data_IF_611345371645
#
_entry.id   IF_611345371645
#
_cell.length_a   1.000
_cell.length_b   1.000
_cell.length_c   1.000
_cell.angle_alpha   90.00
_cell.angle_beta   90.00
_cell.angle_gamma   90.00
#
_symmetry.space_group_name_H-M   'P 1'
#
loop_
_entity.id
_entity.type
_entity.pdbx_description
1 polymer ?
#
# COMPACT_ATOMS: atom_id res chain seq x y z
N UNK A 1 -28.89 11.31 19.08
CA UNK A 1 -27.87 12.08 18.32
C UNK A 1 -26.81 12.00 18.70
N UNK A 2 -26.77 13.34 19.85
CA UNK A 2 -24.75 13.19 20.62
C UNK A 2 -24.72 12.28 21.12
N UNK A 3 -25.30 10.97 21.91
CA UNK A 3 -24.64 9.79 22.53
C UNK A 3 -24.02 8.85 20.76
N UNK A 4 -24.31 8.94 20.25
CA UNK A 4 -24.24 8.23 18.72
C UNK A 4 -22.51 9.02 17.97
N UNK A 5 -22.51 10.31 17.95
CA UNK A 5 -21.38 11.20 17.92
C UNK A 5 -20.50 10.65 18.60
N UNK A 6 -20.33 10.87 20.15
CA UNK A 6 -19.85 10.31 21.61
C UNK A 6 -19.83 9.57 21.35
N UNK A 7 -19.99 8.01 21.19
CA UNK A 7 -19.52 6.17 20.65
C UNK A 7 -18.86 6.22 19.40
N UNK A 8 -19.04 7.01 18.48
CA UNK A 8 -18.08 7.04 16.89
C UNK A 8 -16.90 7.57 17.23
N UNK A 9 -16.94 8.53 18.01
CA UNK A 9 -15.46 9.38 18.28
C UNK A 9 -14.63 9.04 19.28
N UNK A 10 -15.26 7.91 19.99
CA UNK A 10 -14.45 7.05 21.12
C UNK A 10 -13.55 6.01 20.08
N UNK A 11 -14.40 5.51 19.02
CA UNK A 11 -14.00 4.01 18.28
C UNK A 11 -12.79 4.99 17.27
N UNK A 12 -13.11 6.39 16.92
CA UNK A 12 -12.34 7.02 16.18
C UNK A 12 -10.47 6.99 16.72
N UNK A 13 -10.46 7.43 17.73
CA UNK A 13 -10.31 7.75 18.72
C UNK A 13 -8.81 6.40 18.98
N UNK A 14 -9.37 5.76 19.42
CA UNK A 14 -9.25 3.93 19.63
C UNK A 14 -8.66 3.96 18.30
N UNK A 15 -8.81 3.69 17.04
CA UNK A 15 -8.53 3.51 16.38
C UNK A 15 -7.46 3.93 15.41
N UNK A 16 -6.91 5.44 15.83
CA UNK A 16 -5.84 6.22 15.42
C UNK A 16 -4.40 5.78 16.48
N UNK A 17 -5.40 5.58 17.43
CA UNK A 17 -4.10 5.08 19.01
C UNK A 17 -3.22 4.01 19.21
N UNK A 18 -3.87 2.99 18.72
CA UNK A 18 -3.98 1.52 17.95
C UNK A 18 -2.84 1.61 16.83
N UNK A 19 -2.92 2.31 15.76
CA UNK A 19 -2.36 2.64 14.76
C UNK A 19 -1.18 2.97 14.88
N UNK A 20 -1.41 4.32 15.83
CA UNK A 20 0.35 4.50 16.08
C UNK A 20 0.88 3.57 16.67
N UNK A 21 0.35 2.93 17.83
CA UNK A 21 1.51 1.96 18.57
C UNK A 21 1.64 0.40 17.82
N UNK A 22 0.72 0.08 16.83
CA UNK A 22 1.47 -0.88 15.95
C UNK A 22 2.48 -0.53 14.57
N UNK A 23 2.25 0.75 14.43
CA UNK A 23 3.40 1.63 13.55
C UNK A 23 4.46 1.94 14.33
N UNK A 24 4.78 2.44 15.78
CA UNK A 24 5.61 2.51 16.75
C UNK A 24 6.25 1.07 16.97
N UNK A 25 5.81 -0.13 17.22
CA UNK A 25 6.12 -1.50 17.59
C UNK A 25 6.95 -1.63 16.21
N UNK A 26 6.19 -1.60 15.06
CA UNK A 26 6.90 -1.96 13.64
C UNK A 26 8.02 -1.57 13.68
N UNK A 27 8.58 -0.21 13.55
CA UNK A 27 9.58 0.71 13.48
C UNK A 27 10.37 0.10 14.29
N UNK A 28 10.19 -0.21 15.48
CA UNK A 28 11.12 -0.58 16.75
C UNK A 28 11.63 -2.16 17.06
N UNK A 29 10.57 -3.00 16.04
CA UNK A 29 11.04 -4.12 15.65
C UNK A 29 11.70 -4.37 14.73
N UNK A 30 11.85 -3.69 13.89
CA UNK A 30 12.75 -3.31 12.38
C UNK A 30 14.21 -2.79 12.99
N UNK A 31 14.32 -1.73 13.92
CA UNK A 31 15.45 -1.78 14.39
C UNK A 31 16.32 -2.60 14.95
N UNK A 32 15.68 -3.62 15.83
CA UNK A 32 15.87 -4.33 16.89
C UNK A 32 16.85 -5.62 15.81
N UNK A 33 16.06 -5.81 14.90
CA UNK A 33 16.06 -7.08 13.85
C UNK A 33 17.40 -6.70 13.15
N UNK A 34 17.20 -5.68 12.71
CA UNK A 34 18.18 -5.39 11.18
C UNK A 34 19.11 -4.74 11.40
N UNK A 35 19.87 -4.41 12.69
CA UNK A 35 21.47 -3.51 13.61
C UNK A 35 21.21 -2.15 12.05
N UNK A 36 20.18 -2.21 10.93
CA UNK A 36 20.60 -1.00 10.20
C UNK A 36 19.76 0.10 10.40
N UNK A 37 19.72 0.48 11.71
CA UNK A 37 18.79 1.36 11.99
C UNK A 37 17.39 1.52 11.61
N UNK A 38 17.02 2.80 12.54
CA UNK A 38 15.01 2.87 12.41
C UNK A 38 14.35 2.81 11.04
N UNK A 39 15.52 2.94 9.86
CA UNK A 39 14.83 2.80 8.34
C UNK A 39 15.90 2.37 7.65
N UNK A 40 14.78 1.48 6.65
CA UNK A 40 15.74 1.18 5.63
C UNK A 40 16.53 1.89 4.09
N UNK A 41 17.53 2.16 4.63
CA UNK A 41 18.60 3.45 3.75
C UNK A 41 18.41 3.23 3.01
N UNK A 42 18.00 1.82 1.78
CA UNK A 42 17.70 1.77 0.92
C UNK A 42 16.30 2.57 0.01
N UNK A 43 15.49 2.73 1.42
CA UNK A 43 14.01 4.20 0.82
C UNK A 43 14.13 5.40 1.02
N UNK A 44 15.34 5.87 1.58
CA UNK A 44 15.67 7.47 1.67
C UNK A 44 15.36 8.05 0.48
N UNK A 45 15.99 7.58 -0.22
CA UNK A 45 16.28 8.43 -1.58
C UNK A 45 15.15 8.17 -2.20
N UNK A 46 13.96 7.81 -2.35
CA UNK A 46 12.80 7.90 -2.30
C UNK A 46 12.14 9.44 -2.49
N UNK A 47 11.99 9.68 -0.95
CA UNK A 47 12.16 10.92 -1.09
C UNK A 47 12.64 12.07 -0.75
N UNK A 48 13.62 11.70 -1.38
CA UNK A 48 14.66 13.12 -1.36
C UNK A 48 15.29 13.27 -3.19
N UNK A 49 14.23 12.40 -4.21
CA UNK A 49 15.05 12.88 -5.43
C UNK A 49 13.52 13.52 -6.56
N UNK A 50 13.89 14.00 -7.01
CA UNK A 50 13.09 15.47 -7.17
C UNK A 50 13.44 15.19 -8.98
N UNK A 51 12.15 15.86 -9.67
CA UNK A 51 12.23 16.33 -10.91
C UNK A 51 12.88 17.72 -10.96
N UNK A 52 13.12 18.25 -10.23
CA UNK A 52 13.80 19.41 -10.17
C UNK A 52 15.65 19.06 -10.33
N UNK A 53 15.50 18.52 -9.70
CA UNK A 53 17.36 17.64 -9.51
C UNK A 53 17.50 17.06 -10.82
N UNK A 54 16.70 16.69 -11.71
CA UNK A 54 16.97 15.33 -12.85
C UNK A 54 16.23 15.38 -13.81
N UNK A 55 15.12 16.05 -14.20
CA UNK A 55 13.72 15.98 -14.86
C UNK A 55 13.38 15.58 -14.89
N UNK A 56 11.88 14.64 -15.35
CA UNK A 56 11.15 13.82 -15.71
C UNK A 56 11.98 12.49 -15.38
N UNK A 57 11.26 11.92 -14.69
CA UNK A 57 11.22 10.35 -14.46
C UNK A 57 10.75 9.77 -13.35
N UNK A 58 10.41 8.10 -13.50
CA UNK A 58 9.62 8.00 -12.46
C UNK A 58 9.89 8.12 -11.23
N UNK A 59 9.15 7.88 -9.92
CA UNK A 59 9.07 7.94 -8.97
C UNK A 59 9.45 9.54 -8.50
N UNK A 60 9.33 10.49 -8.97
CA UNK A 60 10.29 11.30 -8.97
C UNK A 60 9.36 12.53 -8.44
N UNK A 61 8.02 12.41 -8.14
CA UNK A 61 6.77 13.20 -7.85
C UNK A 61 7.01 13.85 -6.69
N UNK A 62 6.69 12.61 -5.38
CA UNK A 62 6.67 13.01 -4.23
C UNK A 62 7.81 13.33 -3.32
N UNK A 63 9.30 13.45 -3.97
CA UNK A 63 10.61 14.18 -3.24
C UNK A 63 10.29 15.30 -4.28
N UNK A 64 10.15 15.83 -5.46
CA UNK A 64 9.80 17.15 -5.99
C UNK A 64 8.76 17.67 -5.07
N UNK A 65 7.14 17.15 -4.67
CA UNK A 65 6.53 18.27 -3.40
C UNK A 65 7.29 18.35 -2.29
N UNK A 66 8.09 17.42 -1.91
CA UNK A 66 8.66 17.80 -0.89
C UNK A 66 9.85 18.75 -0.64
N UNK A 67 10.64 18.80 -1.78
CA UNK A 67 11.48 20.03 -2.11
C UNK A 67 10.99 21.10 -2.03
N UNK A 68 10.33 21.15 -3.36
CA UNK A 68 9.51 22.47 -3.30
C UNK A 68 8.60 22.82 -1.94
N UNK A 69 8.18 22.31 -1.22
CA UNK A 69 7.25 22.58 0.29
C UNK A 69 8.31 23.00 1.54
N UNK A 70 9.84 22.68 0.99
CA UNK A 70 10.80 22.93 2.21
C UNK A 70 10.20 21.97 3.52
N UNK A 71 9.79 21.31 3.59
CA UNK A 71 9.69 20.59 4.28
C UNK A 71 10.72 19.57 5.25
N UNK A 72 11.26 18.70 3.98
CA UNK A 72 12.70 18.72 4.57
C UNK A 72 13.94 19.30 5.40
N UNK A 73 13.51 20.58 5.34
CA UNK A 73 14.59 21.59 5.92
C UNK A 73 13.52 22.06 7.00
N UNK A 74 12.43 21.47 7.02
CA UNK A 74 12.12 21.62 8.93
C UNK A 74 12.51 20.62 9.78
N UNK A 75 13.45 19.82 9.47
CA UNK A 75 14.40 18.91 10.20
C UNK A 75 15.70 18.95 9.95
N UNK A 76 16.43 18.47 10.83
CA UNK A 76 18.33 18.53 11.01
C UNK A 76 18.26 17.24 10.08
N UNK A 77 17.57 16.72 10.22
CA UNK A 77 18.27 14.88 9.71
C UNK A 77 17.01 14.27 8.60
N UNK A 78 17.48 13.89 7.94
CA UNK A 78 16.68 13.12 6.50
C UNK A 78 15.96 12.16 7.19
N UNK A 79 16.00 11.22 8.13
CA UNK A 79 15.63 10.15 8.74
C UNK A 79 14.34 11.05 9.64
N UNK A 80 14.53 11.92 10.59
CA UNK A 80 13.44 12.97 11.11
C UNK A 80 12.86 12.91 10.05
N UNK A 81 12.64 13.24 9.04
CA UNK A 81 11.57 13.75 7.95
C UNK A 81 10.89 12.67 7.36
N UNK A 82 11.76 11.61 7.24
CA UNK A 82 10.94 10.67 6.55
C UNK A 82 9.86 9.77 7.81
N UNK A 83 10.48 9.81 8.80
CA UNK A 83 9.37 9.38 9.75
C UNK A 83 8.24 9.92 10.13
N UNK A 84 8.26 11.33 9.64
CA UNK A 84 6.92 12.12 10.05
C UNK A 84 6.42 12.05 9.27
N UNK A 85 6.66 12.25 7.34
CA UNK A 85 6.33 12.12 6.62
C UNK A 85 5.24 10.84 6.69
N UNK A 86 6.03 9.45 7.21
CA UNK A 86 5.17 8.35 7.12
C UNK A 86 4.23 8.54 8.30
N UNK A 87 4.50 8.74 9.40
CA UNK A 87 3.65 8.82 10.78
C UNK A 87 2.33 9.55 9.72
N UNK A 88 2.53 11.13 9.43
CA UNK A 88 1.47 11.94 8.89
C UNK A 88 0.87 11.14 7.51
N UNK A 89 1.03 10.19 7.46
CA UNK A 89 0.81 9.43 5.75
C UNK A 89 0.02 8.61 6.47
N UNK A 90 0.42 7.62 7.11
CA UNK A 90 -0.72 6.71 8.26
C UNK A 90 -1.54 7.29 9.45
N UNK A 91 -1.32 8.37 9.86
CA UNK A 91 -2.83 9.12 10.49
C UNK A 91 -3.88 9.19 9.34
N UNK A 92 -3.51 10.07 8.15
CA UNK A 92 -4.35 10.34 6.78
C UNK A 92 -4.92 8.93 7.01
N UNK A 93 -3.89 7.88 6.61
CA UNK A 93 -4.78 6.50 5.81
C UNK A 93 -6.13 6.12 6.70
N UNK A 94 -5.40 6.13 8.24
CA UNK A 94 -6.06 5.79 9.15
C UNK A 94 -7.52 6.59 9.47
N UNK A 95 -7.34 7.92 9.67
CA UNK A 95 -8.51 8.96 10.09
C UNK A 95 -9.23 8.76 8.15
N UNK A 96 -8.96 8.47 7.40
CA UNK A 96 -9.68 8.22 6.02
C UNK A 96 -10.65 6.93 6.34
N UNK A 97 -9.83 5.75 6.79
CA UNK A 97 -10.54 4.61 7.00
C UNK A 97 -11.58 4.42 7.56
N UNK A 98 -11.37 5.26 9.32
CA UNK A 98 -12.29 5.65 10.07
C UNK A 98 -13.33 6.78 9.66
N UNK A 99 -13.09 7.68 9.18
CA UNK A 99 -14.13 8.56 8.70
C UNK A 99 -14.94 7.69 7.84
N UNK A 100 -14.95 6.60 7.11
CA UNK A 100 -15.89 6.00 5.61
C UNK A 100 -16.37 5.02 6.90
N UNK A 101 -15.66 4.57 8.00
CA UNK A 101 -16.50 3.49 8.71
C UNK A 101 -17.58 4.14 9.44
N UNK A 102 -17.25 5.44 10.13
CA UNK A 102 -18.10 6.31 11.06
C UNK A 102 -19.48 7.04 9.72
N UNK A 103 -19.21 7.22 9.01
CA UNK A 103 -20.34 7.91 7.70
C UNK A 103 -20.91 6.32 7.28
N UNK A 104 -20.76 5.95 7.00
CA UNK A 104 -21.62 4.60 6.89
C UNK A 104 -22.07 3.55 8.12
N UNK A 105 -21.98 4.21 9.29
CA UNK A 105 -22.25 3.19 10.14
C UNK A 105 -21.96 1.91 10.91
N UNK A 106 -21.09 1.71 10.50
CA UNK A 106 -20.40 0.57 10.22
C UNK A 106 -20.10 0.35 12.09
N UNK A 107 -21.45 -1.21 11.89
CA UNK A 107 -21.31 -1.28 13.89
C UNK A 107 -20.48 -2.17 14.10
N UNK A 108 -19.99 -3.21 13.10
CA UNK A 108 -19.21 -4.77 13.40
C UNK A 108 -17.17 -4.19 13.90
N UNK A 109 -17.61 -3.59 15.21
CA UNK A 109 -16.13 -3.04 15.54
C UNK A 109 -15.24 -4.16 15.65
N UNK A 110 -15.33 -5.63 15.50
CA UNK A 110 -14.54 -6.50 15.61
C UNK A 110 -14.23 -6.61 14.06
N UNK A 111 -14.80 -6.43 13.26
CA UNK A 111 -14.48 -6.18 11.55
C UNK A 111 -13.65 -5.06 11.47
N UNK A 112 -13.89 -3.89 12.22
CA UNK A 112 -12.85 -2.27 11.94
C UNK A 112 -11.79 -3.06 12.27
N UNK A 113 -11.49 -3.61 13.65
CA UNK A 113 -9.88 -4.20 14.26
C UNK A 113 -9.79 -5.03 13.57
N UNK A 114 -10.05 -6.11 12.83
CA UNK A 114 -9.68 -6.85 11.87
C UNK A 114 -8.58 -6.43 11.05
N UNK A 115 -9.67 -5.34 10.19
CA UNK A 115 -8.76 -3.86 9.19
C UNK A 115 -8.05 -3.82 9.73
N UNK A 116 -7.39 -2.44 11.37
CA UNK A 116 -7.05 -1.87 11.78
C UNK A 116 -5.70 -2.89 12.23
N UNK A 117 -5.94 -4.09 12.42
CA UNK A 117 -5.03 -4.77 12.94
C UNK A 117 -4.81 -5.88 12.01
N UNK A 118 -4.51 -5.38 10.83
CA UNK A 118 -4.28 -6.63 9.39
C UNK A 118 -2.70 -5.71 9.41
N UNK A 119 -1.55 -7.05 9.57
CA UNK A 119 -0.74 -7.26 9.13
C UNK A 119 -0.14 -6.42 8.14
N UNK A 120 -0.85 -6.09 6.76
CA UNK A 120 -0.79 -6.17 5.81
C UNK A 120 -1.31 -4.38 5.10
N UNK A 121 -1.71 -3.90 6.68
CA UNK A 121 -1.96 -2.29 6.45
C UNK A 121 -0.39 -1.56 7.33
N UNK A 122 -0.88 -1.40 8.78
CA UNK A 122 -0.12 -0.71 9.19
C UNK A 122 1.27 -1.22 9.58
N UNK A 123 0.89 -2.71 10.04
CA UNK A 123 2.60 -3.07 10.46
C UNK A 123 3.44 -3.22 9.19
N UNK A 124 3.08 -3.69 8.21
CA UNK A 124 4.00 -3.75 6.72
C UNK A 124 4.49 -2.34 6.22
N UNK A 125 3.62 -1.18 6.69
CA UNK A 125 4.28 0.26 6.60
C UNK A 125 4.80 0.95 7.26
N UNK A 126 4.88 0.57 8.50
CA UNK A 126 6.01 0.46 9.72
C UNK A 126 7.24 -0.38 8.84
N UNK A 127 7.48 -1.34 8.56
CA UNK A 127 8.77 -1.95 8.12
C UNK A 127 9.27 -1.36 6.66
N UNK A 128 8.41 -0.90 6.19
CA UNK A 128 8.49 -0.04 5.04
C UNK A 128 8.39 1.59 4.45
N UNK A 129 8.56 1.67 5.76
CA UNK A 129 9.11 3.45 5.91
C UNK A 129 9.79 3.77 4.77
N UNK A 130 9.23 4.80 4.49
CA UNK A 130 10.55 5.87 3.36
C UNK A 130 10.00 5.20 2.10
N UNK A 131 9.15 3.92 1.72
CA UNK A 131 8.72 3.51 0.70
C UNK A 131 7.21 4.60 -0.03
N UNK A 132 7.61 4.77 -1.32
CA UNK A 132 5.94 5.61 -1.85
C UNK A 132 4.64 4.48 -1.82
N UNK A 133 4.71 3.13 -1.07
CA UNK A 133 3.19 2.47 -1.06
C UNK A 133 2.71 3.21 -0.13
N UNK A 134 2.80 4.38 0.62
CA UNK A 134 2.11 5.03 1.72
C UNK A 134 1.25 5.85 0.49
N UNK A 135 1.25 6.50 0.06
CA UNK A 135 0.83 7.20 -0.96
C UNK A 135 0.12 6.65 -2.03
N UNK A 136 0.41 5.41 -2.40
CA UNK A 136 -0.67 5.15 -3.33
C UNK A 136 -1.31 4.63 -2.80
N UNK A 137 -1.21 3.88 -1.79
CA UNK A 137 -2.66 3.20 -0.79
C UNK A 137 -3.64 4.61 -0.38
N UNK A 138 -3.02 5.84 0.11
CA UNK A 138 -4.32 6.66 0.51
C UNK A 138 -5.01 7.36 -0.45
N UNK A 139 -4.32 7.23 -1.81
CA UNK A 139 -4.68 7.70 -3.20
C UNK A 139 -5.96 6.34 -3.46
N UNK A 140 -5.61 5.38 -3.30
CA UNK A 140 -6.37 3.96 -3.87
C UNK A 140 -7.54 4.21 -2.72
N UNK A 141 -7.30 4.35 -1.42
CA UNK A 141 -8.72 4.65 -0.21
C UNK A 141 -9.70 5.88 -1.01
N UNK A 142 -9.27 6.79 -1.01
CA UNK A 142 -9.70 8.09 -1.49
C UNK A 142 -10.67 7.51 -2.40
N UNK A 143 -9.71 6.96 -3.83
CA UNK A 143 -10.60 6.64 -5.11
C UNK A 143 -11.64 5.50 -4.54
N UNK A 144 -11.42 4.50 -3.95
CA UNK A 144 -12.27 3.59 -3.55
C UNK A 144 -13.19 3.85 -2.43
N UNK A 145 -13.42 5.01 -1.80
CA UNK A 145 -14.43 5.34 -0.49
C UNK A 145 -15.02 6.02 -0.84
N UNK A 146 -14.73 7.52 -1.42
CA UNK A 146 -15.06 8.88 -1.85
C UNK A 146 -15.40 9.72 -3.06
N UNK A 147 -14.80 9.01 -4.13
CA UNK A 147 -14.61 9.61 -5.51
C UNK A 147 -15.96 8.92 -6.15
N UNK A 148 -16.80 9.68 -6.69
CA UNK A 148 -17.52 9.80 -7.33
C UNK A 148 -17.53 10.46 -9.04
N UNK A 149 -16.77 11.85 -9.06
CA UNK A 149 -16.80 12.34 -9.90
C UNK A 149 -15.88 11.51 -10.94
N UNK A 150 -15.90 11.78 -12.07
CA UNK A 150 -14.93 10.69 -13.35
C UNK A 150 -13.39 11.41 -13.80
N UNK A 151 -13.48 12.51 -13.54
CA UNK A 151 -12.37 13.75 -13.90
C UNK A 151 -11.62 13.76 -12.64
N UNK A 152 -12.25 13.68 -11.33
CA UNK A 152 -11.45 13.28 -10.19
C UNK A 152 -10.74 12.27 -10.21
N UNK A 153 -11.59 11.37 -10.00
CA UNK A 153 -11.10 9.77 -10.68
C UNK A 153 -9.66 10.07 -11.39
N UNK A 154 -10.26 9.70 -12.91
CA UNK A 154 -8.72 10.23 -13.49
C UNK A 154 -7.89 10.76 -13.50
N UNK A 155 -7.70 11.77 -12.66
CA UNK A 155 -6.84 13.10 -12.19
C UNK A 155 -5.78 12.13 -10.90
N UNK A 156 -6.71 11.63 -10.36
CA UNK A 156 -6.05 11.21 -9.08
C UNK A 156 -5.42 9.65 -9.91
N UNK A 157 -6.02 8.85 -10.72
CA UNK A 157 -5.11 7.82 -10.85
C UNK A 157 -4.24 7.71 -11.71
N UNK A 158 -4.25 9.36 -12.68
CA UNK A 158 -2.74 9.60 -13.22
C UNK A 158 -1.59 10.37 -12.31
N UNK A 159 -2.06 10.81 -11.02
CA UNK A 159 -0.78 11.08 -9.84
C UNK A 159 -0.51 9.95 -9.97
N UNK A 160 -1.18 8.87 -8.87
CA UNK A 160 -0.91 7.59 -8.86
C UNK A 160 0.14 7.06 -9.87
N UNK A 161 -0.01 7.10 -10.55
CA UNK A 161 1.25 6.45 -11.53
C UNK A 161 2.22 6.92 -11.24
N UNK A 162 2.07 8.21 -11.52
CA UNK A 162 3.22 9.53 -11.67
C UNK A 162 3.94 9.16 -10.12
N UNK A 163 3.32 8.94 -9.25
CA UNK A 163 3.68 8.90 -7.90
C UNK A 163 4.87 7.26 -7.74
N UNK A 164 3.88 6.23 -8.34
CA UNK A 164 4.76 4.90 -8.69
C UNK A 164 4.18 4.13 -9.39
N UNK A 165 4.94 3.67 -10.16
CA UNK A 165 4.23 2.82 -11.62
C UNK A 165 3.48 1.57 -11.44
N UNK A 166 3.58 1.11 -9.85
CA UNK A 166 3.09 0.03 -9.04
C UNK A 166 1.57 0.06 -8.93
N UNK A 167 1.42 1.69 -8.84
CA UNK A 167 -0.20 1.86 -8.50
C UNK A 167 -1.18 1.48 -9.35
N UNK A 168 -0.65 1.00 -11.46
CA UNK A 168 -1.15 0.42 -12.28
C UNK A 168 -1.62 -0.85 -11.59
N UNK A 169 -1.43 -1.39 -11.26
CA UNK A 169 -1.78 -3.04 -9.89
C UNK A 169 -3.25 -3.08 -9.29
N UNK A 170 -2.92 -1.61 -8.48
CA UNK A 170 -4.27 -1.64 -7.97
C UNK A 170 -5.35 -1.12 -8.86
N UNK A 171 -5.07 -0.50 -9.74
CA UNK A 171 -6.21 0.16 -11.05
C UNK A 171 -7.68 -0.75 -10.71
N UNK A 172 -7.76 -1.99 -11.13
CA UNK A 172 -8.77 -3.11 -11.13
C UNK A 172 -9.77 -2.46 -9.91
N UNK A 173 -8.98 -3.22 -9.21
CA UNK A 173 -9.71 -2.63 -7.70
C UNK A 173 -10.53 -1.48 -7.36
N UNK A 174 -9.80 0.03 -7.70
CA UNK A 174 -10.05 1.04 -7.88
C UNK A 174 -11.74 1.33 -9.04
N UNK A 175 -11.36 0.93 -9.91
CA UNK A 175 -12.32 0.53 -11.54
C UNK A 175 -13.24 -0.12 -10.98
N UNK A 176 -13.53 -1.13 -10.12
CA UNK A 176 -14.68 -1.80 -9.51
C UNK A 176 -15.21 -1.29 -8.61
N UNK A 177 -14.37 -0.42 -7.60
CA UNK A 177 -15.29 0.39 -6.54
C UNK A 177 -16.15 1.44 -7.15
N UNK A 178 -15.18 1.60 -8.30
CA UNK A 178 -15.82 3.42 -8.53
C UNK A 178 -16.96 2.68 -9.19
N UNK A 179 -16.84 1.92 -10.41
CA UNK A 179 -18.33 1.64 -11.05
C UNK A 179 -19.45 0.87 -10.65
N UNK A 180 -18.99 -0.31 -9.70
CA UNK A 180 -20.26 -0.71 -9.01
C UNK A 180 -20.74 0.37 -8.27
N UNK A 181 -19.84 0.80 -6.97
CA UNK A 181 -20.29 1.43 -5.81
C UNK A 181 -20.74 3.12 -5.87
N UNK A 182 -19.96 3.91 -6.70
CA UNK A 182 -19.39 4.85 -6.51
C UNK A 182 -20.64 5.60 -7.41
N UNK A 183 -20.90 5.17 -8.56
CA UNK A 183 -21.60 5.46 -9.68
C UNK A 183 -23.41 4.96 -9.30
N UNK A 184 -23.37 4.24 -9.01
CA UNK A 184 -24.59 3.27 -9.15
C UNK A 184 -25.17 2.95 -10.70
N UNK A 185 -24.55 3.22 -11.46
CA UNK A 185 -24.69 2.84 -12.77
C UNK A 185 -24.09 1.27 -13.30
N UNK A 186 -25.04 0.64 -14.20
CA UNK A 186 -24.92 -0.48 -14.71
C UNK A 186 -23.48 0.19 -15.93
N UNK A 187 -22.28 -0.35 -15.55
CA UNK A 187 -21.47 -0.20 -16.48
C UNK A 187 -22.26 -0.29 -18.29
N UNK A 188 -22.03 0.96 -18.51
CA UNK A 188 -21.63 1.14 -19.99
C UNK A 188 -20.04 1.49 -20.69
N UNK A 189 -19.51 0.25 -21.48
CA UNK A 189 -18.12 0.52 -21.36
C UNK A 189 -18.32 1.33 -22.46
N UNK A 190 -18.98 2.46 -23.16
CA UNK A 190 -18.61 3.59 -24.09
C UNK A 190 -19.07 4.27 -23.46
N UNK A 191 -19.65 5.11 -22.13
CA UNK A 191 -19.31 5.78 -21.97
C UNK A 191 -18.29 6.82 -21.54
N UNK A 192 -18.22 8.17 -21.60
CA UNK A 192 -17.32 9.16 -21.24
C UNK A 192 -16.57 8.94 -20.05
N UNK A 193 -17.43 8.64 -19.30
CA UNK A 193 -16.81 8.63 -18.03
C UNK A 193 -16.24 7.11 -17.47
N UNK A 194 -15.92 5.97 -18.33
CA UNK A 194 -15.57 4.79 -18.21
C UNK A 194 -14.46 5.10 -19.22
N UNK A 195 -14.33 6.34 -19.97
CA UNK A 195 -13.17 6.07 -21.65
C UNK A 195 -12.32 6.83 -21.09
N UNK A 196 -12.31 8.00 -20.47
CA UNK A 196 -11.74 9.33 -19.89
C UNK A 196 -10.37 8.42 -18.84
N UNK A 197 -11.16 7.46 -17.85
CA UNK A 197 -9.65 7.26 -16.53
C UNK A 197 -9.62 5.98 -17.64
N UNK A 198 -10.15 5.29 -18.43
CA UNK A 198 -9.16 4.71 -18.82
C UNK A 198 -8.23 4.85 -19.52
N UNK A 199 -8.23 5.88 -20.80
CA UNK A 199 -7.66 6.49 -21.22
C UNK A 199 -6.21 7.27 -20.92
N UNK A 200 -6.86 7.95 -19.50
CA UNK A 200 -5.83 8.94 -18.54
C UNK A 200 -4.76 7.62 -18.19
N UNK A 201 -5.49 6.69 -17.78
CA UNK A 201 -4.47 5.54 -17.01
C UNK A 201 -3.71 5.21 -18.05
N UNK A 202 -3.66 5.01 -19.55
CA UNK A 202 -3.21 4.60 -20.12
C UNK A 202 -1.77 5.65 -20.77
N UNK A 203 -2.23 6.54 -20.66
CA UNK A 203 -1.57 7.69 -21.22
C UNK A 203 -0.74 7.66 -19.94
N UNK A 204 -0.81 8.12 -18.80
CA UNK A 204 0.40 7.96 -18.01
C UNK A 204 1.22 6.42 -17.59
N UNK A 205 0.52 5.32 -17.91
CA UNK A 205 1.56 4.45 -18.30
C UNK A 205 2.62 4.51 -19.42
N UNK A 206 2.32 4.73 -20.41
CA UNK A 206 2.99 5.38 -21.68
C UNK A 206 4.16 6.26 -21.18
N UNK A 207 3.60 7.16 -20.46
CA UNK A 207 4.59 8.31 -20.10
C UNK A 207 5.53 7.97 -19.32
N UNK A 208 5.08 6.57 -18.19
CA UNK A 208 6.11 6.64 -17.41
C UNK A 208 7.30 5.42 -18.06
N UNK A 209 6.60 4.84 -19.16
CA UNK A 209 7.34 3.47 -20.18
C UNK A 209 8.36 4.13 -20.84
N UNK A 210 7.96 5.23 -21.74
CA UNK A 210 8.78 6.19 -22.67
C UNK A 210 9.76 7.43 -22.04
N UNK A 211 9.47 7.62 -21.04
CA UNK A 211 10.31 9.12 -20.55
C UNK A 211 10.38 8.73 -18.76
N UNK A 212 9.94 7.43 -18.39
CA UNK A 212 9.86 7.64 -16.86
C UNK A 212 11.55 6.66 -16.59
N UNK A 213 12.53 6.79 -17.41
CA UNK A 213 13.92 6.35 -17.19
C UNK A 213 14.56 7.58 -17.32
N UNK A 214 15.72 7.35 -16.11
CA UNK A 214 16.79 8.17 -15.91
C UNK A 214 17.31 7.90 -16.34
N UNK A 215 17.87 8.99 -17.18
CA UNK A 215 19.16 9.05 -18.62
C UNK A 215 20.19 9.93 -18.20
N UNK A 216 21.13 9.73 -16.85
CA UNK A 216 22.33 10.60 -16.46
C UNK A 216 23.19 9.00 -15.92
N UNK A 217 24.62 9.72 -15.94
CA UNK A 217 25.58 8.31 -15.13
C UNK A 217 25.35 8.24 -13.47
N UNK A 218 26.02 6.67 -12.88
CA UNK A 218 25.24 6.70 -11.99
C UNK A 218 26.72 7.80 -11.04
N UNK A 219 27.39 8.03 -11.70
CA UNK A 219 28.49 9.18 -10.99
C UNK A 219 27.60 10.93 -10.75
N UNK A 220 27.27 11.50 -11.70
CA UNK A 220 26.15 12.28 -11.70
C UNK A 220 25.06 12.33 -10.86
N UNK A 221 24.40 11.15 -10.87
CA UNK A 221 23.10 10.76 -9.89
C UNK A 221 23.87 10.37 -8.39
N UNK A 222 25.44 10.25 -8.33
CA UNK A 222 25.83 9.83 -6.70
C UNK A 222 26.30 11.28 -6.39
N UNK A 223 26.66 12.48 -7.04
CA UNK A 223 26.99 14.07 -6.55
C UNK A 223 26.07 14.71 -6.26
N UNK A 224 25.20 14.58 -6.93
CA UNK A 224 23.41 15.13 -6.40
C UNK A 224 22.73 14.69 -5.39
N UNK A 225 23.28 13.29 -5.06
CA UNK A 225 22.82 12.39 -3.93
C UNK A 225 23.42 12.41 -2.68
N UNK A 226 24.72 12.82 -2.33
CA UNK A 226 25.46 13.16 -1.70
C UNK A 226 25.08 14.61 -1.00
N UNK A 227 24.84 15.67 -1.99
CA UNK A 227 24.53 16.27 -1.26
C UNK A 227 23.19 16.51 -0.18
N UNK A 228 22.47 15.80 -0.58
CA UNK A 228 21.23 15.21 0.27
C UNK A 228 21.36 14.54 1.33
N UNK A 229 22.06 13.50 1.12
CA UNK A 229 21.83 12.14 1.87
C UNK A 229 23.19 12.06 2.49
N UNK A 230 23.00 11.41 3.91
CA UNK A 230 24.60 11.27 4.57
C UNK A 230 25.90 10.02 3.43
N UNK A 231 26.92 10.15 3.41
CA UNK A 231 27.61 9.23 2.76
C UNK A 231 27.70 7.73 2.96
N UNK A 232 27.50 7.60 4.02
CA UNK A 232 27.24 6.54 4.73
C UNK A 232 26.15 5.67 3.90
N UNK A 233 25.21 5.98 3.21
CA UNK A 233 24.20 5.71 2.68
C UNK A 233 23.95 5.16 1.09
N UNK A 234 25.29 5.99 0.25
CA UNK A 234 25.77 5.74 -0.79
C UNK A 234 25.85 4.38 -1.52
N UNK A 235 26.20 3.58 -0.69
CA UNK A 235 26.67 2.25 -1.35
C UNK A 235 25.25 1.75 -1.66
N UNK A 236 24.21 1.78 -0.84
CA UNK A 236 23.27 1.45 -1.16
C UNK A 236 22.00 2.12 -1.67
N UNK A 237 22.41 3.65 -1.78
CA UNK A 237 21.53 4.34 -2.22
C UNK A 237 21.52 3.55 -4.26
N UNK A 238 22.83 4.04 -4.34
CA UNK A 238 23.39 3.68 -5.88
C UNK A 238 23.08 2.16 -6.13
N UNK A 239 23.04 1.31 -5.32
CA UNK A 239 22.96 0.00 -5.93
C UNK A 239 21.28 -0.30 -5.86
N UNK A 240 20.29 0.53 -4.98
CA UNK A 240 18.84 0.21 -5.22
C UNK A 240 17.83 1.47 -5.62
N UNK A 241 18.62 2.45 -5.54
CA UNK A 241 17.78 3.65 -5.90
C UNK A 241 18.81 4.23 -7.36
N UNK A 242 19.69 4.11 -8.04
CA UNK A 242 20.23 4.42 -9.28
C UNK A 242 19.54 3.50 -10.26
N UNK A 243 20.18 2.17 -10.09
CA UNK A 243 19.61 0.84 -10.85
C UNK A 243 17.85 0.47 -10.99
N UNK A 244 17.29 0.91 -9.60
CA UNK A 244 15.59 1.15 -9.94
C UNK A 244 15.48 2.35 -10.96
N UNK A 245 15.85 3.13 -10.91
CA UNK A 245 14.75 4.68 -11.96
C UNK A 245 16.47 4.10 -13.00
N UNK A 246 17.05 4.18 -13.27
CA UNK A 246 18.01 3.70 -14.73
C UNK A 246 17.78 2.46 -15.58
N UNK A 247 17.36 1.02 -15.06
CA UNK A 247 17.17 -0.14 -15.48
C UNK A 247 15.96 -0.27 -16.26
N UNK A 248 16.16 -0.86 -17.38
CA UNK A 248 15.16 -1.61 -18.02
C UNK A 248 13.84 -2.44 -17.41
N UNK A 249 12.71 -3.10 -17.63
CA UNK A 249 12.01 -3.95 -16.59
C UNK A 249 12.53 -4.83 -17.26
N UNK A 250 12.95 -5.19 -18.41
CA UNK A 250 13.81 -7.17 -19.13
C UNK A 250 14.46 -7.43 -18.03
N UNK A 251 15.21 -6.67 -17.63
CA UNK A 251 16.31 -7.26 -16.76
C UNK A 251 15.70 -7.63 -15.71
N UNK A 252 15.01 -7.15 -14.63
CA UNK A 252 14.00 -7.30 -13.27
C UNK A 252 13.10 -8.54 -13.69
N UNK A 253 12.98 -9.26 -15.11
CA UNK A 253 11.94 -10.44 -15.13
C UNK A 253 12.65 -11.44 -14.36
N UNK A 254 14.17 -12.29 -15.30
CA UNK A 254 14.79 -12.73 -14.84
C UNK A 254 14.94 -13.50 -13.42
N UNK A 255 15.92 -12.06 -13.03
CA UNK A 255 15.90 -12.01 -11.63
C UNK A 255 14.73 -12.05 -10.50
N UNK A 256 13.60 -11.26 -10.84
CA UNK A 256 12.54 -11.72 -9.80
C UNK A 256 12.07 -13.68 -9.77
N UNK A 257 12.11 -13.70 -10.87
CA UNK A 257 10.99 -15.34 -11.13
C UNK A 257 12.36 -16.29 -10.40
N UNK A 258 14.00 -15.82 -10.38
CA UNK A 258 14.66 -16.93 -9.67
C UNK A 258 14.54 -16.46 -7.76
N UNK A 259 14.33 -15.28 -7.86
CA UNK A 259 14.44 -14.86 -6.33
C UNK A 259 13.34 -15.82 -5.48
N UNK A 260 12.06 -15.26 -6.70
CA UNK A 260 10.67 -16.03 -5.80
C UNK A 260 10.41 -17.62 -6.12
N UNK A 261 11.34 -18.27 -6.91
CA UNK A 261 11.63 -19.43 -6.73
C UNK A 261 12.39 -19.87 -5.32
N UNK A 262 13.38 -19.17 -4.97
CA UNK A 262 13.83 -19.52 -3.45
C UNK A 262 13.57 -19.15 -2.60
N UNK A 263 12.42 -18.19 -2.60
CA UNK A 263 11.62 -18.50 -1.66
C UNK A 263 10.28 -19.30 -1.03
N UNK A 264 9.70 -19.58 -2.45
CA UNK A 264 8.89 -20.65 -2.65
C UNK A 264 9.15 -21.73 -1.86
N UNK A 265 10.49 -22.28 -1.94
CA UNK A 265 11.33 -23.17 -1.36
C UNK A 265 11.32 -23.01 0.18
N UNK A 266 11.21 -21.83 0.71
CA UNK A 266 11.66 -21.90 2.56
C UNK A 266 10.45 -22.05 3.05
N UNK A 267 9.13 -22.46 2.26
CA UNK A 267 7.80 -22.12 2.56
C UNK A 267 7.70 -21.09 3.57
N UNK A 268 8.12 -20.03 3.66
CA UNK A 268 7.17 -18.52 4.63
C UNK A 268 6.63 -18.36 4.04
N UNK A 269 6.28 -18.30 2.42
CA UNK A 269 5.41 -17.89 1.56
C UNK A 269 3.97 -18.58 1.84
N UNK A 270 3.94 -19.37 2.96
CA UNK A 270 2.31 -19.72 2.90
C UNK A 270 1.51 -19.11 3.88
N UNK A 271 2.44 -18.46 4.92
CA UNK A 271 2.34 -17.37 6.00
C UNK A 271 1.64 -16.58 5.15
N UNK A 272 1.88 -15.79 4.57
CA UNK A 272 1.99 -14.78 4.35
C UNK A 272 0.79 -14.62 3.02
N UNK A 273 0.23 -15.80 2.65
CA UNK A 273 -1.12 -16.20 1.85
C UNK A 273 -2.46 -16.09 3.29
N UNK A 274 -1.99 -15.72 3.71
CA UNK A 274 -3.03 -16.20 5.40
C UNK A 274 -4.14 -15.10 5.39
N UNK A 275 -3.67 -13.94 5.29
CA UNK A 275 -4.42 -12.77 4.90
C UNK A 275 -5.48 -12.37 3.53
N UNK A 276 -4.54 -13.10 2.58
CA UNK A 276 -5.73 -13.09 1.38
C UNK A 276 -6.73 -14.13 1.66
N UNK A 277 -6.09 -15.73 1.99
CA UNK A 277 -7.58 -16.69 2.11
C UNK A 277 -8.14 -16.24 3.09
N UNK A 278 -7.96 -15.56 4.24
CA UNK A 278 -9.13 -14.81 5.08
C UNK A 278 -9.69 -13.69 4.43
N UNK A 279 -9.31 -12.68 3.90
CA UNK A 279 -10.41 -11.80 3.23
C UNK A 279 -11.16 -12.20 2.16
N UNK A 280 -10.47 -13.99 1.06
CA UNK A 280 -11.06 -14.31 0.27
C UNK A 280 -12.55 -14.77 0.95
N UNK A 281 -12.58 -15.57 2.25
CA UNK A 281 -13.59 -16.05 2.84
C UNK A 281 -14.87 -15.11 3.41
N UNK A 282 -14.14 -13.66 3.65
CA UNK A 282 -15.01 -12.29 3.64
C UNK A 282 -15.59 -12.20 2.86
N UNK A 283 -15.38 -12.30 1.59
CA UNK A 283 -15.62 -11.85 0.18
C UNK A 283 -16.63 -12.54 -0.49
N UNK A 284 -16.37 -13.84 0.01
CA UNK A 284 -17.43 -15.18 -0.48
C UNK A 284 -18.71 -15.15 0.04
N UNK A 285 -18.22 -15.00 1.42
CA UNK A 285 -19.77 -14.51 2.50
C UNK A 285 -20.32 -12.83 2.44
N UNK A 286 -19.91 -11.87 1.77
CA UNK A 286 -20.57 -10.65 1.43
C UNK A 286 -21.23 -10.61 0.11
N UNK A 287 -20.63 -11.68 -0.74
CA UNK A 287 -20.56 -11.56 -2.20
C UNK A 287 -22.03 -12.36 -2.28
N UNK A 288 -22.21 -13.34 -1.75
CA UNK A 288 -23.24 -15.04 -1.47
C UNK A 288 -24.43 -14.50 -1.97
N UNK A 289 -25.08 -13.39 -2.00
CA UNK A 289 -26.65 -13.30 -1.82
C UNK A 289 -27.05 -11.75 -2.81
N UNK A 290 -26.14 -11.24 -3.38
CA UNK A 290 -25.82 -9.95 -3.75
C UNK A 290 -25.57 -9.54 -4.64
N UNK A 291 -24.37 -10.31 -5.32
CA UNK A 291 -23.19 -10.19 -6.61
C UNK A 291 -23.57 -11.26 -7.48
N UNK A 292 -23.85 -10.95 -8.65
CA UNK A 292 -23.82 -11.91 -10.08
C UNK A 292 -22.62 -12.42 -9.96
N UNK A 293 -22.39 -13.79 -10.77
CA UNK A 293 -21.06 -14.36 -10.62
C UNK A 293 -19.68 -13.68 -11.50
N UNK A 294 -20.04 -12.30 -12.44
CA UNK A 294 -19.26 -11.77 -13.18
C UNK A 294 -18.99 -11.22 -12.16
N UNK A 295 -19.65 -10.44 -11.64
CA UNK A 295 -19.21 -9.61 -10.43
C UNK A 295 -18.16 -9.98 -9.43
N UNK A 296 -18.60 -11.06 -9.03
CA UNK A 296 -17.83 -11.94 -8.13
C UNK A 296 -16.13 -12.41 -8.94
N UNK A 297 -16.25 -12.82 -10.21
CA UNK A 297 -15.31 -13.07 -11.04
C UNK A 297 -14.28 -11.63 -10.85
N UNK A 298 -14.59 -10.70 -11.38
CA UNK A 298 -14.38 -9.19 -11.26
C UNK A 298 -13.48 -9.19 -9.97
N UNK A 299 -14.72 -8.91 -9.05
CA UNK A 299 -13.94 -8.44 -7.48
C UNK A 299 -12.33 -9.72 -7.74
N UNK A 300 -12.60 -10.78 -7.79
CA UNK A 300 -11.54 -11.90 -7.46
C UNK A 300 -10.21 -11.30 -8.44
N UNK A 301 -10.39 -10.89 -9.65
CA UNK A 301 -9.76 -10.51 -10.57
C UNK A 301 -8.83 -9.22 -9.55
N UNK A 302 -9.43 -8.43 -9.73
CA UNK A 302 -9.03 -7.12 -8.91
C UNK A 302 -7.96 -7.04 -7.59
N UNK A 303 -8.52 -8.25 -6.59
CA UNK A 303 -7.74 -7.96 -5.64
C UNK A 303 -6.63 -9.20 -6.40
N UNK A 304 -6.54 -9.53 -6.85
CA UNK A 304 -5.39 -10.54 -6.81
C UNK A 304 -4.84 -9.91 -8.06
N UNK A 305 -4.67 -8.97 -8.65
CA UNK A 305 -3.90 -8.60 -9.54
C UNK A 305 -2.31 -7.47 -9.46
N UNK A 306 -2.74 -7.31 -8.09
CA UNK A 306 -1.30 -6.98 -7.49
C UNK A 306 -0.05 -7.80 -7.63
N UNK A 307 -1.10 -9.10 -7.19
CA UNK A 307 0.31 -10.37 -7.34
C UNK A 307 1.22 -10.79 -8.80
N UNK A 308 0.55 -9.96 -9.56
CA UNK A 308 0.88 -9.94 -10.76
C UNK A 308 2.46 -9.38 -11.05
N UNK A 309 2.66 -8.53 -9.74
CA UNK A 309 3.83 -7.49 -9.66
C UNK A 309 4.80 -8.50 -9.79
N UNK A 310 4.79 -9.60 -9.17
CA UNK A 310 5.99 -10.36 -9.01
C UNK A 310 6.52 -10.95 -9.91
N UNK A 311 5.84 -10.76 -10.94
CA UNK A 311 6.44 -11.61 -11.99
C UNK A 311 7.79 -10.27 -12.80
N UNK A 312 7.80 -8.89 -12.20
CA UNK A 312 8.43 -7.69 -12.74
C UNK A 312 9.35 -7.03 -11.62
N UNK A 313 8.84 -7.64 -10.44
CA UNK A 313 9.74 -7.00 -9.26
C UNK A 313 9.81 -8.50 -8.21
N UNK A 314 11.06 -8.29 -7.17
CA UNK A 314 11.25 -9.11 -6.42
C UNK A 314 10.48 -9.30 -5.15
N UNK A 315 9.62 -7.81 -4.19
CA UNK A 315 9.26 -7.96 -3.07
C UNK A 315 8.10 -8.45 -2.59
N UNK A 316 7.73 -10.02 -2.85
CA UNK A 316 6.64 -10.75 -3.17
C UNK A 316 5.66 -10.26 -2.02
N UNK A 317 6.43 -10.32 -0.64
CA UNK A 317 5.57 -9.95 0.15
C UNK A 317 4.93 -8.75 0.19
N UNK A 318 5.31 -7.80 -0.17
CA UNK A 318 4.99 -6.12 -0.36
C UNK A 318 4.06 -6.29 -1.48
N UNK A 319 4.10 -7.27 -2.39
CA UNK A 319 2.75 -7.53 -3.51
C UNK A 319 1.23 -8.05 -2.95
N UNK A 320 1.48 -9.10 -2.12
CA UNK A 320 0.86 -10.09 -1.46
C UNK A 320 0.23 -8.78 -0.22
N UNK A 321 0.63 -8.24 0.72
CA UNK A 321 0.69 -7.29 1.48
C UNK A 321 -0.23 -6.19 0.41
N UNK A 322 0.22 -5.55 -0.76
CA UNK A 322 -1.02 -4.99 -1.60
C UNK A 322 -2.34 -5.34 -2.10
N UNK A 323 -1.89 -6.78 -2.40
CA UNK A 323 -3.26 -7.47 -2.38
C UNK A 323 -4.23 -7.81 -1.87
N UNK A 324 -3.84 -7.81 -0.04
CA UNK A 324 -4.79 -8.12 0.91
C UNK A 324 -5.63 -6.45 1.62
N UNK A 325 -4.66 -5.48 1.28
CA UNK A 325 -5.10 -4.10 1.21
C UNK A 325 -6.49 -3.98 0.36
N UNK A 326 -6.61 -4.18 -1.27
CA UNK A 326 -6.98 -4.06 -1.96
C UNK A 326 -8.60 -4.46 -1.55
N UNK A 327 -7.61 -5.56 -0.92
CA UNK A 327 -9.57 -6.74 -0.65
C UNK A 327 -9.99 -6.25 0.32
N UNK A 328 -9.48 -5.93 1.78
CA UNK A 328 -9.83 -4.98 2.50
C UNK A 328 -10.30 -4.05 2.30
N UNK A 329 -9.61 -3.34 1.42
CA UNK A 329 -10.66 -1.88 1.44
C UNK A 329 -12.17 -1.88 0.59
N UNK A 330 -11.94 -3.39 -0.60
CA UNK A 330 -13.36 -3.46 -1.17
C UNK A 330 -14.02 -4.07 -0.51
N UNK A 331 -13.85 -5.11 0.59
CA UNK A 331 -14.66 -6.05 1.33
C UNK A 331 -15.36 -4.66 2.32
N UNK A 332 -14.29 -3.87 3.14
CA UNK A 332 -15.17 -2.53 3.69
C UNK A 332 -16.38 -1.60 3.00
N UNK A 333 -16.10 -1.51 1.54
CA UNK A 333 -16.92 -0.86 0.41
C UNK A 333 -17.80 -1.82 0.47
N UNK A 334 -18.02 -2.72 0.26
CA UNK A 334 -19.34 -4.33 0.06
C UNK A 334 -20.43 -4.35 0.95
N UNK A 335 -19.56 -4.13 2.31
CA UNK A 335 -20.06 -4.32 3.85
C UNK A 335 -21.00 -3.18 3.80
N UNK A 336 -20.40 -2.01 4.24
CA UNK A 336 -21.03 -0.50 3.84
C UNK A 336 -21.87 -0.21 3.01
N UNK A 337 -22.38 -0.92 1.85
CA UNK A 337 -23.74 -1.10 1.18
C UNK A 337 -24.18 -2.46 1.80
N UNK A 338 -24.26 -3.51 2.05
CA UNK A 338 -25.08 -4.57 2.13
C UNK A 338 -25.32 -4.63 3.93
N UNK A 339 -24.89 -4.10 4.61
CA UNK A 339 -25.37 -4.14 6.05
C UNK A 339 -25.41 -5.05 6.32
N UNK A 340 -24.95 -6.18 6.36
CA UNK A 340 -24.13 -7.47 6.47
C UNK A 340 -23.49 -7.22 8.01
N UNK A 341 -24.06 -8.03 9.04
CA UNK A 341 -23.33 -7.94 10.24
C UNK A 341 -22.95 -9.19 10.75
N UNK A 342 -21.53 -9.22 10.26
CA UNK A 342 -20.64 -10.92 10.87
C UNK A 342 -20.81 -11.20 12.34
N UNK A 343 -20.74 -12.45 12.26
CA UNK A 343 -21.32 -12.93 13.31
C UNK A 343 -19.71 -13.60 13.81
N UNK A 344 -19.29 -14.22 15.04
CA UNK A 344 -18.45 -15.18 15.62
C UNK A 344 -17.27 -15.14 14.83
N UNK A 345 -17.35 -15.96 13.62
CA UNK A 345 -16.30 -15.98 12.65
C UNK A 345 -14.96 -14.49 12.74
N UNK A 346 -15.57 -13.25 12.92
CA UNK A 346 -14.74 -11.95 12.94
C UNK A 346 -13.26 -12.34 14.20
N UNK A 347 -13.85 -12.82 15.05
CA UNK A 347 -13.17 -13.18 16.24
C UNK A 347 -11.71 -13.89 15.18
N UNK A 348 -11.83 -14.80 15.44
CA UNK A 348 -10.86 -15.96 14.09
C UNK A 348 -10.39 -15.17 13.17
N UNK A 349 -10.56 -14.51 12.75
CA UNK A 349 -10.49 -13.23 11.34
C UNK A 349 -9.37 -12.34 12.23
N UNK A 350 -9.27 -11.78 13.28
CA UNK A 350 -8.71 -10.74 13.60
C UNK A 350 -7.62 -11.28 14.29
N UNK A 351 -7.34 -12.81 15.08
CA UNK A 351 -6.35 -13.88 15.48
C UNK A 351 -5.85 -14.17 14.24
N UNK A 352 -6.42 -14.63 12.94
CA UNK A 352 -5.36 -14.54 11.82
C UNK A 352 -4.70 -13.79 11.32
N UNK A 353 -5.38 -12.06 11.29
CA UNK A 353 -4.43 -11.20 10.71
C UNK A 353 -3.50 -10.73 11.87
N UNK A 354 -3.67 -10.79 12.46
CA UNK A 354 -2.79 -10.81 14.32
C UNK A 354 -1.15 -11.69 14.04
N UNK A 355 -1.85 -13.01 13.68
CA UNK A 355 -0.87 -14.02 13.71
C UNK A 355 0.08 -14.11 11.98
N UNK A 356 -0.30 -13.89 11.03
CA UNK A 356 0.02 -13.11 10.14
C UNK A 356 1.40 -12.39 9.63
N UNK A 357 2.83 -13.25 9.62
CA UNK A 357 4.05 -12.15 9.48
C UNK A 357 3.86 -11.62 8.20
N UNK A 358 4.18 -10.15 8.52
CA UNK A 358 4.49 -9.49 7.45
C UNK A 358 5.76 -8.56 7.54
N UNK A 359 6.83 -8.68 6.36
CA UNK A 359 7.91 -7.99 6.49
C UNK A 359 7.79 -7.50 5.66
N UNK A 360 9.50 -6.41 5.75
CA UNK A 360 9.59 -5.89 4.29
C UNK A 360 10.42 -6.28 3.37
N UNK A 361 10.21 -6.18 1.71
CA UNK A 361 11.49 -6.25 1.13
C UNK A 361 12.00 -7.44 0.82
N UNK A 362 11.75 -8.52 0.96
CA UNK A 362 12.15 -9.76 0.62
C UNK A 362 12.28 -10.62 1.88
N UNK A 363 11.77 -10.20 3.09
CA UNK A 363 12.45 -10.70 3.82
C UNK A 363 11.17 -11.28 4.85
N UNK A 364 10.15 -12.30 5.03
CA UNK A 364 9.04 -12.29 5.97
C UNK A 364 9.70 -12.29 7.55
N UNK A 365 9.91 -11.35 8.15
CA UNK A 365 9.92 -11.38 9.49
C UNK A 365 9.02 -11.00 10.17
N UNK A 366 8.83 -12.56 11.27
CA UNK A 366 7.84 -12.36 12.40
C UNK A 366 7.61 -10.91 12.95
N UNK A 367 6.58 -10.27 13.07
CA UNK A 367 6.37 -9.48 13.94
C UNK A 367 6.56 -10.24 15.52
N UNK A 368 7.37 -9.30 16.70
CA UNK A 368 7.95 -9.66 17.68
C UNK A 368 6.53 -10.33 18.68
N UNK A 369 5.39 -10.32 18.20
CA UNK A 369 4.62 -11.35 18.81
C UNK A 369 4.74 -12.26 18.03
N UNK A 370 4.62 -12.27 16.70
CA UNK A 370 4.58 -13.79 15.95
C UNK A 370 5.42 -14.08 15.81
N UNK A 371 6.82 -14.10 16.09
CA UNK A 371 7.91 -14.48 16.53
C UNK A 371 7.98 -15.76 17.64
N UNK A 372 7.41 -14.50 18.70
CA UNK A 372 7.16 -15.35 20.16
C UNK A 372 5.92 -16.71 19.97
N UNK A 373 4.82 -16.06 19.62
CA UNK A 373 4.13 -17.14 19.43
C UNK A 373 5.18 -18.52 18.39
N UNK A 374 4.98 -18.22 17.63
CA UNK A 374 6.16 -19.35 16.10
C UNK A 374 7.63 -19.83 17.22
N UNK A 375 8.04 -19.50 17.70
CA UNK A 375 9.12 -19.82 18.69
C UNK A 375 8.75 -20.80 19.63
N UNK A 376 7.56 -20.57 20.54
CA UNK A 376 6.95 -20.72 21.70
C UNK A 376 6.29 -22.16 21.17
N UNK A 377 5.23 -22.08 20.19
CA UNK A 377 4.00 -22.95 19.65
C UNK A 377 4.52 -23.85 18.67
N UNK A 378 5.38 -23.56 17.84
CA UNK A 378 6.02 -24.26 16.57
C UNK A 378 7.42 -24.67 16.45
N UNK A 379 8.16 -24.34 17.17
CA UNK A 379 9.32 -24.71 17.05
C UNK A 379 9.58 -24.96 18.63
#
# INVERSE_FOLDING_TARGET
MINAVRKNSSLLLFLIFISAILYSCAILNRWIVTDLGLLSYNRLWQLNISYTDFGFFRRGLVGTLLSESRINSLFSNEYFSALFIHAISIFIMTSLIAYYCFRKNIKNFLFVIGIAFSPALIIHQGYNTGNLDIFILIISIINIFFVRNYIIFSLLLFIGVLIHEIFIFTLPAQFFAFYLYNRSNKLKILDVATIIPVITSLSAIVIILFFGKLDISELEFKDVMQNKLPNAYMKHILWSGFYEVSTSGQLNLSLSTQYHFDHIKDGRFIYALLPLFYVGILILRATQNNHSRREVFFLVFAILFPLLIAFVAMDIYRWIAMSANMALLLTLKIVAKSGHTYSKWNILIAIFCLLAPFGAAGYARPFPMHQFVLEKFFF
#
